data_IF_125450411307
#
_entry.id   IF_125450411307
#
_cell.length_a   1.000
_cell.length_b   1.000
_cell.length_c   1.000
_cell.angle_alpha   90.00
_cell.angle_beta   90.00
_cell.angle_gamma   90.00
#
_symmetry.space_group_name_H-M   'P 1'
#
loop_
_entity.id
_entity.type
_entity.pdbx_description
1 polymer ?
#
# COMPACT_ATOMS: atom_id res chain seq x y z
N UNK A 1 -5.30 66.02 -7.85
CA UNK A 1 -4.27 64.71 -8.12
C UNK A 1 -4.94 63.71 -8.48
N UNK A 2 -4.30 62.81 -9.13
CA UNK A 2 -4.82 61.73 -9.90
C UNK A 2 -4.06 60.62 -9.20
N UNK A 3 -4.63 60.09 -8.56
CA UNK A 3 -4.17 58.67 -7.75
C UNK A 3 -4.25 57.83 -8.74
N UNK A 4 -2.78 57.49 -9.01
CA UNK A 4 -2.48 56.37 -9.93
C UNK A 4 -2.24 54.91 -9.07
N UNK A 5 -3.70 53.88 -9.17
CA UNK A 5 -4.44 52.64 -8.45
C UNK A 5 -3.59 51.38 -9.27
N UNK A 6 -2.12 51.53 -9.08
CA UNK A 6 -1.32 50.17 -9.32
C UNK A 6 -2.22 49.01 -8.73
N UNK A 7 -3.07 48.37 -9.70
CA UNK A 7 -3.85 46.98 -9.64
C UNK A 7 -2.43 45.53 -9.86
N UNK A 8 -2.10 45.53 -8.53
CA UNK A 8 -1.40 44.44 -8.97
C UNK A 8 -2.01 43.36 -9.12
N UNK A 9 -1.90 42.86 -10.73
CA UNK A 9 -2.34 41.26 -11.06
C UNK A 9 -1.72 40.05 -10.70
N UNK A 10 -1.53 39.82 -9.50
CA UNK A 10 -1.12 38.61 -8.97
C UNK A 10 -1.33 37.31 -9.83
N UNK A 11 -0.29 36.97 -10.68
CA UNK A 11 -0.79 35.72 -11.42
C UNK A 11 -0.72 34.80 -10.29
N UNK A 12 -1.47 33.67 -10.67
CA UNK A 12 -1.49 32.80 -9.59
C UNK A 12 -0.43 31.53 -9.54
N UNK A 13 0.36 31.23 -8.44
CA UNK A 13 1.52 30.74 -8.61
C UNK A 13 1.00 29.50 -9.01
N UNK A 14 2.20 28.95 -9.84
CA UNK A 14 2.18 26.92 -10.75
C UNK A 14 1.96 26.18 -9.72
N UNK A 15 1.21 25.10 -9.69
CA UNK A 15 0.96 24.46 -9.17
C UNK A 15 1.44 22.81 -9.51
N UNK A 16 2.18 21.70 -9.21
CA UNK A 16 2.23 20.63 -9.82
C UNK A 16 1.95 19.66 -8.77
N UNK A 17 1.79 18.32 -9.38
CA UNK A 17 1.31 17.41 -8.42
C UNK A 17 2.35 16.22 -9.00
N UNK A 18 2.67 15.25 -7.85
CA UNK A 18 3.58 14.24 -8.28
C UNK A 18 3.19 12.79 -7.23
N UNK A 19 3.56 11.75 -7.67
CA UNK A 19 3.30 10.34 -7.38
C UNK A 19 4.66 9.31 -7.44
N UNK A 20 4.66 8.82 -6.10
CA UNK A 20 5.71 8.46 -5.38
C UNK A 20 5.02 6.59 -5.34
N UNK A 21 5.40 5.77 -5.61
CA UNK A 21 4.72 4.52 -5.99
C UNK A 21 5.76 3.14 -5.17
N UNK A 22 5.06 2.77 -4.48
CA UNK A 22 6.06 1.47 -3.95
C UNK A 22 5.22 -0.20 -4.19
N UNK A 23 5.85 -1.17 -4.23
CA UNK A 23 5.12 -2.31 -4.34
C UNK A 23 4.74 -2.95 -2.63
N UNK A 24 3.63 -3.33 -2.09
CA UNK A 24 3.38 -4.03 -1.22
C UNK A 24 2.05 -5.44 -1.07
N UNK A 25 2.29 -6.14 -0.58
CA UNK A 25 1.44 -7.45 0.02
C UNK A 25 0.15 -7.02 -0.01
N UNK A 26 -0.97 -6.54 -0.40
CA UNK A 26 -2.39 -6.16 -0.62
C UNK A 26 -3.34 -6.11 -1.72
N UNK A 27 -4.34 -5.61 -1.13
CA UNK A 27 -5.81 -5.45 -2.60
C UNK A 27 -5.76 -4.77 -2.86
N UNK A 28 -5.18 -3.39 -2.84
CA UNK A 28 -5.87 -1.92 -3.05
C UNK A 28 -4.83 -1.32 -2.86
N UNK A 29 -4.79 -0.47 -3.57
CA UNK A 29 -4.23 0.74 -3.98
C UNK A 29 -4.22 1.88 -3.07
N UNK A 30 -3.26 2.16 -1.97
CA UNK A 30 -4.01 3.03 -1.36
C UNK A 30 -2.71 4.34 -1.21
N UNK A 31 -3.44 5.70 -1.37
CA UNK A 31 -2.43 6.72 -0.72
C UNK A 31 -1.85 6.82 0.65
N UNK A 32 -0.65 6.55 0.73
CA UNK A 32 0.15 6.15 2.30
C UNK A 32 -0.18 7.67 3.21
N UNK A 33 0.70 8.90 2.48
CA UNK A 33 0.72 10.00 3.14
C UNK A 33 0.65 11.08 1.65
N UNK A 34 0.63 12.33 2.25
CA UNK A 34 0.43 13.63 1.11
C UNK A 34 1.42 14.84 1.64
N UNK A 35 2.29 15.28 0.70
CA UNK A 35 3.08 16.00 1.31
C UNK A 35 2.89 17.33 0.55
N UNK A 36 2.88 18.73 0.69
CA UNK A 36 3.05 19.78 0.32
C UNK A 36 3.84 20.80 0.77
N UNK A 37 4.66 21.50 -0.55
CA UNK A 37 5.90 22.19 0.11
C UNK A 37 5.52 23.08 -0.84
N UNK A 38 5.41 24.55 -0.30
CA UNK A 38 4.93 26.13 -0.99
C UNK A 38 6.70 26.70 -0.85
N UNK A 39 6.77 27.69 -1.84
CA UNK A 39 7.83 27.91 -2.10
C UNK A 39 7.64 29.21 -1.93
N UNK A 40 8.04 30.38 -1.54
CA UNK A 40 8.02 31.71 -1.47
C UNK A 40 9.63 32.54 -1.54
N UNK A 41 9.40 33.66 -2.62
CA UNK A 41 10.29 34.44 -2.87
C UNK A 41 9.87 35.85 -3.02
N UNK A 42 10.91 36.63 -1.69
CA UNK A 42 10.31 37.90 -1.38
C UNK A 42 8.95 38.44 -0.95
N UNK A 43 8.43 37.82 -0.24
CA UNK A 43 6.75 37.61 0.07
C UNK A 43 6.07 37.17 -0.38
N UNK A 44 6.49 36.46 -2.06
CA UNK A 44 5.03 36.40 -3.43
C UNK A 44 5.37 35.35 -3.18
N UNK A 45 4.30 34.08 -3.13
CA UNK A 45 4.31 32.58 -3.58
C UNK A 45 4.48 32.43 -4.94
N UNK A 46 5.71 31.45 -4.78
CA UNK A 46 6.53 31.48 -6.36
C UNK A 46 5.92 29.66 -7.01
N UNK A 47 5.87 28.67 -6.03
CA UNK A 47 5.41 27.71 -6.48
C UNK A 47 4.52 26.91 -5.08
N UNK A 48 3.51 25.14 -5.63
CA UNK A 48 3.53 24.56 -4.96
C UNK A 48 3.31 23.10 -5.53
N UNK A 49 3.99 22.66 -4.54
CA UNK A 49 4.25 21.36 -5.22
C UNK A 49 3.64 20.18 -4.30
N UNK A 50 2.73 19.36 -4.65
CA UNK A 50 2.00 18.13 -3.81
C UNK A 50 2.05 16.70 -4.49
N UNK A 51 2.74 16.13 -3.37
CA UNK A 51 3.54 14.54 -3.64
C UNK A 51 2.54 13.76 -2.81
N UNK A 52 1.69 12.84 -3.60
CA UNK A 52 1.27 11.84 -2.98
C UNK A 52 2.37 10.21 -2.77
N UNK A 53 2.25 9.94 -1.79
CA UNK A 53 2.96 8.71 -1.61
C UNK A 53 2.06 7.40 -1.69
N UNK A 54 2.23 6.01 -2.76
CA UNK A 54 0.97 5.48 -2.76
C UNK A 54 1.40 3.96 -2.55
N UNK A 55 0.92 3.17 -2.01
CA UNK A 55 1.21 1.78 -2.13
C UNK A 55 0.73 1.12 -3.05
N UNK A 56 1.37 0.46 -3.98
CA UNK A 56 0.45 -0.37 -5.28
C UNK A 56 0.92 -1.68 -4.79
N UNK A 57 -0.44 -2.39 -5.05
CA UNK A 57 -0.33 -4.23 -4.52
C UNK A 57 0.81 -4.41 -5.62
N UNK A 58 0.89 -5.73 -5.16
CA UNK A 58 2.43 -5.85 -6.25
C UNK A 58 1.01 -7.50 -6.12
N UNK A 59 1.38 -8.33 -7.80
CA UNK A 59 0.82 -9.32 -8.25
C UNK A 59 1.38 -10.75 -6.83
N UNK A 60 -0.14 -11.20 -6.90
CA UNK A 60 0.41 -12.07 -5.90
C UNK A 60 -0.30 -13.23 -5.69
N UNK A 61 0.32 -14.68 -5.13
CA UNK A 61 -0.41 -15.71 -5.24
C UNK A 61 -0.61 -16.28 -3.51
N UNK A 62 -2.24 -16.80 -2.81
CA UNK A 62 -1.93 -17.46 -1.65
C UNK A 62 -2.36 -18.54 -1.46
N UNK A 63 -1.15 -19.23 -0.63
CA UNK A 63 -1.58 -20.74 -0.55
C UNK A 63 -1.96 -20.97 0.89
N UNK A 64 -2.62 -22.08 1.82
CA UNK A 64 -2.08 -23.01 2.85
C UNK A 64 -2.21 -23.81 3.20
N UNK A 65 -1.42 -24.01 4.01
CA UNK A 65 -0.98 -25.55 4.37
C UNK A 65 -1.58 -25.81 6.15
N UNK A 66 -2.53 -27.01 5.98
CA UNK A 66 -3.11 -27.34 7.10
C UNK A 66 -2.23 -28.50 7.58
N UNK A 67 -2.09 -28.57 9.03
CA UNK A 67 -1.36 -29.67 9.68
C UNK A 67 -2.57 -29.59 11.15
N UNK A 68 -2.74 -31.06 11.39
CA UNK A 68 -3.51 -31.21 12.29
C UNK A 68 -2.71 -30.86 13.74
N UNK A 69 -3.83 -30.40 14.68
CA UNK A 69 -2.75 -30.38 16.32
C UNK A 69 -3.82 -30.74 17.28
N UNK A 70 -3.92 -30.36 18.48
CA UNK A 70 -4.35 -31.44 19.12
C UNK A 70 -4.86 -29.69 20.40
N UNK A 71 -4.76 -28.83 20.17
CA UNK A 71 -5.72 -27.20 20.10
C UNK A 71 -6.80 -27.22 19.75
N UNK A 72 -7.95 -26.15 20.51
CA UNK A 72 -8.94 -26.57 20.34
C UNK A 72 -9.41 -25.33 19.28
N UNK A 73 -8.56 -24.43 18.77
CA UNK A 73 -8.99 -23.91 17.43
C UNK A 73 -7.99 -23.38 16.62
N UNK A 74 -8.70 -23.25 15.19
CA UNK A 74 -7.63 -23.29 14.14
C UNK A 74 -6.98 -21.60 14.44
N UNK A 75 -5.81 -22.01 13.45
CA UNK A 75 -4.56 -20.66 14.03
C UNK A 75 -3.96 -21.05 12.66
N UNK A 76 -3.20 -19.79 12.36
CA UNK A 76 -2.01 -19.10 11.50
C UNK A 76 -1.15 -18.91 12.50
N UNK A 77 -0.15 -20.30 12.68
CA UNK A 77 0.74 -19.89 13.07
C UNK A 77 2.51 -19.56 12.17
N UNK A 78 2.37 -19.60 11.28
CA UNK A 78 3.35 -18.89 10.79
C UNK A 78 2.92 -18.85 9.13
N UNK A 79 3.72 -17.32 8.66
CA UNK A 79 3.31 -16.83 7.25
C UNK A 79 5.01 -17.19 6.55
N UNK A 80 5.03 -17.52 5.38
CA UNK A 80 5.87 -17.07 4.55
C UNK A 80 5.83 -16.91 3.38
N UNK A 81 6.72 -15.85 2.80
CA UNK A 81 6.67 -14.92 1.83
C UNK A 81 8.37 -15.17 0.83
N UNK A 82 7.82 -15.69 -0.01
CA UNK A 82 9.10 -15.24 -1.63
C UNK A 82 8.32 -14.87 -2.73
N UNK A 83 9.57 -14.56 -3.37
CA UNK A 83 9.40 -13.55 -4.53
C UNK A 83 9.83 -14.55 -5.65
N UNK A 84 8.89 -14.61 -6.69
CA UNK A 84 9.18 -15.58 -8.10
C UNK A 84 9.06 -14.93 -9.09
N UNK A 85 10.08 -14.60 -9.96
CA UNK A 85 10.31 -14.20 -11.09
C UNK A 85 9.65 -14.98 -12.16
N UNK A 86 8.27 -14.99 -13.14
CA UNK A 86 7.89 -15.83 -14.18
C UNK A 86 8.95 -15.33 -15.45
N UNK A 87 8.22 -16.62 -16.47
CA UNK A 87 9.00 -16.57 -17.33
C UNK A 87 8.77 -15.76 -18.17
N UNK A 88 7.87 -14.37 -17.91
CA UNK A 88 7.84 -13.56 -19.00
C UNK A 88 8.36 -12.07 -18.31
N UNK A 89 9.40 -12.44 -17.12
CA UNK A 89 10.39 -11.52 -16.41
C UNK A 89 9.23 -10.68 -15.21
N UNK A 90 8.06 -10.97 -15.12
CA UNK A 90 7.50 -10.48 -13.75
C UNK A 90 7.52 -11.02 -12.97
N UNK A 91 7.60 -9.89 -11.83
CA UNK A 91 7.82 -10.93 -10.04
C UNK A 91 6.39 -10.66 -9.58
N UNK A 92 6.21 -12.17 -8.85
CA UNK A 92 5.33 -12.72 -8.01
C UNK A 92 5.55 -12.62 -6.77
N UNK A 93 4.86 -11.95 -5.94
CA UNK A 93 4.93 -12.79 -4.03
C UNK A 93 3.96 -13.90 -4.45
N UNK A 94 4.77 -15.11 -3.96
CA UNK A 94 3.76 -16.00 -3.18
C UNK A 94 4.08 -16.04 -1.57
N UNK A 95 3.01 -16.04 -0.87
CA UNK A 95 2.53 -15.84 0.55
C UNK A 95 1.80 -17.48 0.58
N UNK A 96 2.28 -17.96 1.78
CA UNK A 96 1.93 -19.17 2.29
C UNK A 96 2.00 -18.99 3.70
N UNK A 97 0.62 -19.60 3.91
CA UNK A 97 0.00 -19.65 5.36
C UNK A 97 -0.10 -20.66 5.78
N UNK A 98 0.82 -21.42 7.04
CA UNK A 98 0.63 -22.56 7.90
C UNK A 98 -0.47 -22.42 9.22
N UNK A 99 -1.20 -23.28 9.05
CA UNK A 99 -2.86 -23.90 9.51
C UNK A 99 -2.68 -24.73 10.26
N UNK A 100 -3.02 -24.50 11.83
CA UNK A 100 -2.96 -25.90 12.54
C UNK A 100 -4.52 -25.45 12.59
N UNK A 101 -5.12 -26.95 12.49
CA UNK A 101 -6.90 -27.16 12.61
C UNK A 101 -7.21 -28.37 13.28
N UNK A 102 -7.88 -27.89 14.56
CA UNK A 102 -8.08 -29.19 15.34
C UNK A 102 -8.17 -30.68 15.23
N UNK A 103 -7.06 -31.48 15.37
CA UNK A 103 -7.80 -33.26 14.60
C UNK A 103 -9.36 -33.13 15.32
N UNK A 104 -10.46 -33.52 14.34
CA UNK A 104 -11.57 -33.45 14.80
C UNK A 104 -11.68 -34.84 15.45
N UNK A 105 -11.70 -34.65 16.69
CA UNK A 105 -12.23 -36.10 17.38
C UNK A 105 -12.85 -36.81 16.70
N UNK A 106 -12.03 -38.84 16.50
CA UNK A 106 -12.80 -38.90 15.34
C UNK A 106 -13.74 -40.27 16.57
N UNK A 107 -15.03 -40.05 17.07
CA UNK A 107 -15.89 -40.35 17.55
C UNK A 107 -16.29 -41.47 16.83
N UNK A 108 -15.64 -42.79 16.77
CA UNK A 108 -16.20 -43.96 16.12
C UNK A 108 -17.05 -44.09 17.17
N UNK A 109 -18.51 -44.69 17.15
CA UNK A 109 -19.32 -44.90 17.76
C UNK A 109 -20.18 -46.24 16.83
N UNK A 110 -18.96 -47.36 17.93
CA UNK A 110 -19.42 -48.73 17.36
C UNK A 110 -20.95 -48.87 17.90
N UNK A 111 -21.70 -49.52 16.73
CA UNK A 111 -23.33 -50.07 16.50
C UNK A 111 -22.36 -51.71 17.23
#
# INVERSE_FOLDING_TARGET
QLIVETHTTLTPAPRATSTSTQGYFGSSTTTTATSVTTVYSDGTLQSIETIYYVDVPDASVVTTTYTAWDGSSTTTYATSFTTVTGDDGLETISATYYVETPSAATTTTAF
#
